data_IF_435185771302
#
_entry.id   IF_435185771302
#
_cell.length_a   1.000
_cell.length_b   1.000
_cell.length_c   1.000
_cell.angle_alpha   90.00
_cell.angle_beta   90.00
_cell.angle_gamma   90.00
#
_symmetry.space_group_name_H-M   'P 1'
#
loop_
_entity.id
_entity.type
_entity.pdbx_description
1 polymer ?
#
# COMPACT_ATOMS: atom_id res chain seq x y z
N UNK A 1 1.98 -19.27 -6.40
CA UNK A 1 2.80 -18.72 -7.32
C UNK A 1 4.53 -19.02 -6.56
N UNK A 2 5.61 -19.32 -7.18
CA UNK A 2 6.42 -19.65 -6.78
C UNK A 2 7.46 -17.84 -6.58
N UNK A 3 7.95 -18.17 -5.80
CA UNK A 3 8.96 -16.56 -5.39
C UNK A 3 8.98 -16.20 -6.17
N UNK A 4 9.84 -16.28 -7.36
CA UNK A 4 10.35 -15.60 -8.42
C UNK A 4 9.15 -15.05 -9.36
N UNK A 5 8.07 -15.91 -9.25
CA UNK A 5 6.81 -15.47 -10.15
C UNK A 5 6.10 -14.28 -9.51
N UNK A 6 6.10 -14.51 -8.19
CA UNK A 6 5.71 -12.93 -7.38
C UNK A 6 6.31 -11.78 -7.33
N UNK A 7 7.61 -12.33 -7.56
CA UNK A 7 8.69 -10.98 -7.49
C UNK A 7 8.39 -10.31 -9.23
N UNK A 8 8.33 -11.14 -10.14
CA UNK A 8 7.94 -10.72 -11.60
C UNK A 8 6.79 -10.14 -11.68
N UNK A 9 5.42 -10.60 -10.98
CA UNK A 9 4.20 -10.06 -11.40
C UNK A 9 4.70 -8.41 -10.42
N UNK A 10 5.12 -8.56 -9.29
CA UNK A 10 5.31 -7.15 -9.11
C UNK A 10 5.81 -6.25 -9.36
N UNK A 11 6.97 -6.65 -10.32
CA UNK A 11 7.99 -5.99 -10.86
C UNK A 11 6.95 -5.60 -12.16
N UNK A 12 6.48 -6.34 -13.07
CA UNK A 12 5.64 -6.04 -14.29
C UNK A 12 4.72 -5.60 -14.26
N UNK A 13 3.28 -5.47 -13.08
CA UNK A 13 2.18 -5.43 -13.64
C UNK A 13 1.98 -4.89 -11.97
N UNK A 14 2.37 -4.95 -11.25
CA UNK A 14 2.23 -3.78 -9.97
C UNK A 14 2.99 -3.04 -9.42
N UNK A 15 4.16 -2.72 -9.68
CA UNK A 15 4.81 -1.53 -9.82
C UNK A 15 4.68 -0.58 -10.82
N UNK A 16 4.20 -0.74 -12.07
CA UNK A 16 4.22 -0.25 -13.18
C UNK A 16 2.61 1.03 -12.75
N UNK A 17 1.44 -0.05 -12.43
CA UNK A 17 0.23 0.57 -11.87
C UNK A 17 0.13 1.12 -11.04
N UNK A 18 0.85 1.00 -9.77
CA UNK A 18 0.99 2.12 -8.71
C UNK A 18 1.77 3.31 -8.54
N UNK A 19 3.07 2.87 -10.18
CA UNK A 19 3.62 4.65 -10.08
C UNK A 19 2.68 5.33 -11.30
N UNK A 20 1.78 4.60 -12.15
CA UNK A 20 0.92 5.50 -13.11
C UNK A 20 -0.06 6.25 -11.65
N UNK A 21 -0.71 5.84 -10.53
CA UNK A 21 -1.49 5.98 -10.04
C UNK A 21 -1.49 7.07 -9.10
N UNK A 22 0.05 6.75 -8.22
CA UNK A 22 0.57 7.28 -7.38
C UNK A 22 1.26 8.95 -7.90
N UNK A 23 1.46 8.57 -9.54
CA UNK A 23 1.85 10.43 -10.09
C UNK A 23 0.98 10.83 -10.20
N UNK A 24 -0.18 10.06 -10.93
CA UNK A 24 -1.15 11.04 -11.42
C UNK A 24 -1.98 11.71 -10.17
N UNK A 25 -1.78 11.04 -8.98
CA UNK A 25 -2.17 12.00 -7.76
C UNK A 25 -1.42 12.92 -7.06
N UNK A 26 -0.13 12.54 -7.33
CA UNK A 26 0.83 14.04 -7.30
C UNK A 26 2.33 13.66 -7.51
N UNK A 27 2.65 13.91 -9.03
CA UNK A 27 3.47 13.75 -9.85
C UNK A 27 5.21 13.97 -8.99
N UNK A 28 4.96 15.23 -8.32
CA UNK A 28 6.03 15.82 -7.08
C UNK A 28 6.54 15.01 -6.40
N UNK A 29 5.12 14.47 -5.25
CA UNK A 29 5.69 13.96 -4.00
C UNK A 29 5.88 12.13 -4.58
N UNK A 30 5.75 11.70 -5.56
CA UNK A 30 5.74 10.01 -6.07
C UNK A 30 6.73 10.15 -7.18
N UNK A 31 7.55 11.28 -7.52
CA UNK A 31 8.32 11.04 -8.67
C UNK A 31 8.96 9.67 -8.73
N UNK A 32 9.99 9.53 -7.41
CA UNK A 32 10.83 8.57 -7.42
C UNK A 32 10.33 7.02 -7.01
N UNK A 33 8.88 6.68 -7.31
CA UNK A 33 8.30 5.46 -6.64
C UNK A 33 9.08 4.01 -7.58
N UNK A 34 9.52 3.27 -6.08
CA UNK A 34 10.07 1.79 -6.36
C UNK A 34 9.96 1.23 -5.43
N UNK A 35 10.78 0.07 -5.38
CA UNK A 35 10.40 -1.26 -4.37
C UNK A 35 9.82 -0.47 -2.50
N UNK A 36 10.92 0.31 -2.51
CA UNK A 36 11.12 0.79 -1.28
C UNK A 36 9.91 1.86 -0.80
N UNK A 37 9.38 2.24 -2.00
CA UNK A 37 7.78 2.79 -1.14
C UNK A 37 6.89 2.23 -0.97
N UNK A 38 6.91 1.35 -0.73
CA UNK A 38 5.71 0.22 -0.22
C UNK A 38 6.81 -0.68 0.64
N UNK A 39 7.70 -1.57 0.40
CA UNK A 39 8.24 -2.48 1.09
C UNK A 39 9.66 -2.00 2.01
N UNK A 40 9.65 -0.66 2.30
CA UNK A 40 10.79 0.15 3.26
C UNK A 40 12.35 -0.42 2.52
N UNK A 41 13.23 0.14 3.42
CA UNK A 41 14.40 -0.27 3.20
C UNK A 41 14.99 -1.80 2.72
N UNK A 42 14.76 -2.68 3.45
CA UNK A 42 14.38 -3.82 2.94
C UNK A 42 14.30 -4.20 1.82
N UNK A 43 13.79 -3.30 1.07
CA UNK A 43 13.15 -3.70 -0.34
C UNK A 43 15.03 -3.64 -1.18
N UNK A 44 15.73 -3.13 -0.72
CA UNK A 44 16.71 -2.79 -1.26
C UNK A 44 18.23 -3.93 -1.22
N UNK A 45 17.60 -4.94 -0.23
CA UNK A 45 18.69 -5.91 0.07
C UNK A 45 17.67 -7.09 -0.39
N UNK A 46 16.58 -7.04 -1.02
CA UNK A 46 14.98 -8.53 -1.41
C UNK A 46 14.43 -8.80 -0.38
N UNK A 47 14.25 -7.83 0.60
CA UNK A 47 13.14 -8.15 1.66
C UNK A 47 12.16 -7.25 1.40
N UNK A 48 10.65 -8.12 1.07
CA UNK A 48 9.80 -7.70 0.43
C UNK A 48 8.32 -7.94 1.25
N UNK A 49 8.60 -8.19 2.70
CA UNK A 49 7.98 -8.81 3.43
C UNK A 49 6.88 -7.60 4.05
N UNK A 50 5.59 -7.63 4.35
CA UNK A 50 4.59 -6.71 4.51
C UNK A 50 3.71 -7.19 6.02
N UNK A 51 3.53 -6.54 6.92
CA UNK A 51 3.15 -5.18 6.78
C UNK A 51 4.54 -4.54 6.83
N UNK A 52 5.62 -3.20 5.66
CA UNK A 52 6.88 -2.92 5.81
C UNK A 52 6.61 -1.36 7.17
N UNK A 53 7.36 -2.04 8.03
CA UNK A 53 7.67 -1.17 9.10
C UNK A 53 8.22 0.49 9.23
N UNK A 54 8.73 0.79 7.69
CA UNK A 54 9.13 2.07 7.67
C UNK A 54 8.24 2.68 6.90
N UNK A 55 6.89 2.21 6.47
CA UNK A 55 5.46 3.21 6.47
C UNK A 55 5.06 3.46 7.58
N UNK A 56 4.42 5.02 7.84
CA UNK A 56 3.80 5.48 8.65
C UNK A 56 2.61 4.40 9.35
N UNK A 57 3.02 4.18 10.70
CA UNK A 57 2.19 3.49 11.77
C UNK A 57 0.58 3.90 11.97
N UNK A 58 -0.60 3.10 11.42
CA UNK A 58 -1.47 3.58 11.36
C UNK A 58 -2.41 3.23 13.07
N UNK A 59 -3.47 4.46 13.28
CA UNK A 59 -3.77 4.26 14.28
C UNK A 59 -5.48 4.21 14.08
N UNK A 60 -6.51 3.06 14.34
CA UNK A 60 -7.55 2.72 14.13
C UNK A 60 -8.13 3.10 15.07
N UNK A 61 -8.08 3.24 15.97
CA UNK A 61 -8.46 3.71 17.24
C UNK A 61 -9.54 4.72 18.17
N UNK A 62 -9.34 5.78 17.14
CA UNK A 62 -10.38 6.91 16.48
C UNK A 62 -11.18 6.67 14.98
N UNK A 63 -11.23 5.77 14.18
CA UNK A 63 -11.56 5.57 13.37
C UNK A 63 -10.83 5.90 11.98
N UNK A 64 -9.38 6.66 12.25
CA UNK A 64 -8.53 7.35 11.64
C UNK A 64 -9.01 8.44 11.15
N UNK A 65 -9.42 9.40 12.45
CA UNK A 65 -10.01 10.71 12.49
C UNK A 65 -8.45 11.13 12.41
N UNK A 66 -8.12 11.25 13.07
CA UNK A 66 -6.55 11.94 13.58
C UNK A 66 -5.70 11.45 12.17
N UNK A 67 -5.39 10.53 11.35
CA UNK A 67 -4.85 10.62 10.02
C UNK A 67 -5.40 11.46 8.90
N UNK A 68 -6.91 11.40 8.89
CA UNK A 68 -7.54 12.40 7.75
C UNK A 68 -7.42 13.51 8.14
N UNK A 69 -7.35 13.98 9.51
CA UNK A 69 -7.04 15.49 9.93
C UNK A 69 -5.81 15.92 9.14
N UNK A 70 -4.43 15.05 9.25
CA UNK A 70 -3.27 15.93 9.15
C UNK A 70 -2.82 15.55 7.47
N UNK A 71 -3.55 14.19 6.95
CA UNK A 71 -3.46 14.10 5.44
C UNK A 71 -4.84 13.54 5.02
N UNK A 72 -5.77 14.82 4.58
CA UNK A 72 -7.40 13.94 4.17
C UNK A 72 -6.80 13.52 2.36
N UNK A 73 -5.87 14.46 1.70
CA UNK A 73 -5.61 13.92 0.66
C UNK A 73 -4.99 12.55 0.63
N UNK A 74 -3.85 12.32 1.14
CA UNK A 74 -3.66 11.01 0.89
C UNK A 74 -4.44 9.78 1.72
N UNK A 75 -4.94 10.20 2.73
CA UNK A 75 -6.30 9.01 3.32
C UNK A 75 -7.12 8.79 2.47
N UNK A 76 -7.86 9.49 1.86
CA UNK A 76 -8.73 9.61 0.55
C UNK A 76 -7.72 8.48 -0.74
N UNK A 77 -7.03 8.84 -1.03
CA UNK A 77 -6.23 8.63 -2.42
C UNK A 77 -5.88 7.14 -1.63
N UNK A 78 -5.35 6.82 -0.46
CA UNK A 78 -5.11 5.24 -0.02
C UNK A 78 -6.14 4.79 0.16
N UNK A 79 -7.22 4.93 0.77
CA UNK A 79 -8.36 4.04 0.83
C UNK A 79 -9.38 3.80 -0.26
N UNK A 80 -9.24 4.61 -1.57
CA UNK A 80 -10.17 5.13 -2.56
C UNK A 80 -9.48 4.13 -3.50
N UNK A 81 -7.98 4.63 -3.89
CA UNK A 81 -7.33 4.26 -4.88
C UNK A 81 -6.67 3.11 -4.76
N UNK A 82 -5.46 3.55 -3.82
CA UNK A 82 -4.01 2.46 -3.91
C UNK A 82 -5.00 0.77 -3.15
N UNK A 83 -5.61 1.41 -2.01
CA UNK A 83 -5.89 -0.21 -1.31
C UNK A 83 -7.22 -1.20 -2.09
N UNK A 84 -8.28 -0.42 -2.71
CA UNK A 84 -8.85 -1.47 -3.53
C UNK A 84 -8.28 -1.83 -4.77
N UNK A 85 -7.21 -1.00 -5.67
CA UNK A 85 -6.33 -1.53 -6.57
C UNK A 85 -5.12 -2.72 -6.12
N UNK A 86 -4.77 -2.70 -5.13
CA UNK A 86 -4.11 -3.77 -4.64
C UNK A 86 -4.30 -4.46 -4.27
N UNK A 87 -5.64 -4.54 -3.68
CA UNK A 87 -6.59 -5.64 -3.27
C UNK A 87 -6.90 -6.61 -5.12
N UNK A 88 -7.37 -5.94 -5.74
CA UNK A 88 -7.44 -6.56 -7.42
C UNK A 88 -6.19 -6.92 -7.81
N UNK A 89 -5.10 -6.69 -7.78
CA UNK A 89 -3.82 -6.84 -8.24
C UNK A 89 -3.25 -7.85 -7.62
N UNK A 90 -3.47 -8.36 -6.05
CA UNK A 90 -2.97 -9.51 -5.40
C UNK A 90 -4.19 -10.46 -5.48
N UNK A 91 -5.44 -10.31 -6.00
CA UNK A 91 -6.51 -11.12 -6.27
C UNK A 91 -7.15 -11.52 -4.67
N UNK A 92 -7.20 -10.33 -4.15
CA UNK A 92 -7.48 -10.26 -3.08
C UNK A 92 -9.06 -9.94 -2.63
N UNK A 93 -9.65 -10.12 -1.76
CA UNK A 93 -11.31 -9.55 -1.48
C UNK A 93 -10.55 -7.79 -0.88
N UNK A 94 -11.25 -6.66 -1.36
CA UNK A 94 -11.38 -5.59 0.03
C UNK A 94 -11.71 -6.02 1.27
N UNK A 95 -10.85 -5.50 1.80
CA UNK A 95 -11.36 -5.46 3.30
C UNK A 95 -13.07 -5.02 3.77
N UNK A 96 -13.27 -5.98 4.44
CA UNK A 96 -14.94 -5.87 4.94
C UNK A 96 -14.84 -5.47 6.44
N UNK A 97 -15.13 -4.20 7.14
CA UNK A 97 -15.38 -4.30 8.20
C UNK A 97 -16.52 -5.06 8.93
N UNK A 98 -17.35 -5.49 8.21
CA UNK A 98 -18.24 -6.20 9.05
C UNK A 98 -17.90 -7.87 9.64
N UNK A 99 -16.77 -8.66 8.90
CA UNK A 99 -16.42 -9.67 8.70
C UNK A 99 -14.93 -9.41 9.40
N UNK A 100 -14.10 -8.41 9.29
CA UNK A 100 -12.74 -8.01 9.59
C UNK A 100 -11.91 -8.76 8.65
N UNK A 101 -12.00 -9.16 7.75
CA UNK A 101 -11.67 -9.63 6.99
C UNK A 101 -11.20 -9.36 4.85
N UNK A 102 -10.20 -9.70 4.34
CA UNK A 102 -9.61 -9.00 3.35
C UNK A 102 -8.40 -8.07 3.25
N UNK A 103 -7.84 -7.54 2.32
CA UNK A 103 -6.85 -6.55 1.95
C UNK A 103 -7.19 -5.24 2.40
N UNK A 104 -6.46 -4.32 3.82
CA UNK A 104 -6.54 -3.68 4.53
C UNK A 104 -5.72 -2.70 4.24
N UNK A 105 -5.86 -1.84 5.03
CA UNK A 105 -4.64 -0.52 5.45
C UNK A 105 -3.15 -1.38 6.13
N UNK A 106 -3.79 -2.51 6.73
CA UNK A 106 -2.83 -3.44 7.97
C UNK A 106 -2.05 -4.53 7.19
N UNK A 107 -2.27 -4.70 5.57
CA UNK A 107 -1.94 -5.56 4.74
C UNK A 107 -0.22 -4.84 4.31
N UNK A 108 -0.23 -3.21 4.32
CA UNK A 108 1.26 -2.62 4.22
C UNK A 108 0.94 -2.10 5.42
N UNK A 109 0.42 -1.44 6.16
CA UNK A 109 1.00 -0.62 7.29
C UNK A 109 0.83 -1.18 8.68
N UNK A 110 2.02 -1.06 9.10
CA UNK A 110 2.11 -1.58 11.13
C UNK A 110 0.66 -0.37 11.54
N UNK A 111 0.41 -1.30 12.10
CA UNK A 111 -0.84 -1.10 13.55
C UNK A 111 0.31 -0.10 14.48
N UNK A 112 -0.51 0.95 14.88
CA UNK A 112 0.40 1.82 16.68
C UNK A 112 -1.00 0.88 17.50
#
# INVERSE_FOLDING_TARGET
MKQGERLDYMKKVVMPRMAELFQEANPTRYADMNCATCHGAGARQGHFRMPAPDLPALDPSDGFAAHRAELPEVMTFMSEVVVPEMARLMGERPYDPETGQGFGCFDCHVKK
#
